data_IF_075745764117
#
_entry.id   IF_075745764117
#
_cell.length_a   1.000
_cell.length_b   1.000
_cell.length_c   1.000
_cell.angle_alpha   90.00
_cell.angle_beta   90.00
_cell.angle_gamma   90.00
#
_symmetry.space_group_name_H-M   'P 1'
#
loop_
_entity.id
_entity.type
_entity.pdbx_description
1 polymer ?
#
# COMPACT_ATOMS: atom_id res chain seq x y z
N UNK A 1 -24.57 -4.53 -7.81
CA UNK A 1 -23.41 -3.38 -8.05
C UNK A 1 -23.99 -2.49 -9.22
N UNK A 2 -24.82 -2.83 -10.29
CA UNK A 2 -25.27 -1.59 -11.03
C UNK A 2 -26.50 -0.27 -10.44
N UNK A 3 -27.14 -0.59 -9.13
CA UNK A 3 -27.65 0.40 -8.55
C UNK A 3 -26.79 1.53 -7.84
N UNK A 4 -25.75 1.26 -7.21
CA UNK A 4 -24.80 2.33 -6.79
C UNK A 4 -24.04 3.04 -7.68
N UNK A 5 -23.93 2.75 -8.53
CA UNK A 5 -23.04 2.80 -9.58
C UNK A 5 -23.25 4.46 -10.77
N UNK A 6 -24.67 4.02 -11.19
CA UNK A 6 -25.16 4.62 -12.61
C UNK A 6 -26.38 5.74 -12.01
N UNK A 7 -26.50 6.12 -10.85
CA UNK A 7 -27.36 7.20 -10.51
C UNK A 7 -26.84 8.20 -9.25
N UNK A 8 -27.35 9.43 -9.94
CA UNK A 8 -27.23 10.69 -8.78
C UNK A 8 -27.19 10.36 -7.26
N UNK A 9 -28.22 9.84 -6.99
CA UNK A 9 -28.65 9.29 -5.79
C UNK A 9 -27.92 7.95 -4.94
N UNK A 10 -27.27 7.20 -5.73
CA UNK A 10 -26.14 6.09 -5.56
C UNK A 10 -24.56 6.52 -5.69
N UNK A 11 -24.71 8.44 -6.14
CA UNK A 11 -23.34 8.25 -5.90
C UNK A 11 -23.55 9.60 -5.19
N UNK A 12 -24.60 10.23 -4.26
CA UNK A 12 -24.51 11.25 -3.14
C UNK A 12 -24.62 10.20 -1.85
N UNK A 13 -25.16 8.94 -1.88
CA UNK A 13 -25.27 7.76 -0.89
C UNK A 13 -23.84 7.36 -0.72
N UNK A 14 -23.18 6.88 -1.25
CA UNK A 14 -21.40 6.93 -1.60
C UNK A 14 -20.79 8.14 -1.14
N UNK A 15 -21.02 9.22 -1.26
CA UNK A 15 -20.32 10.42 -1.07
C UNK A 15 -20.08 10.48 0.89
N UNK A 16 -21.57 10.27 0.73
CA UNK A 16 -22.29 9.97 2.54
C UNK A 16 -21.22 9.27 3.01
N UNK A 17 -21.39 8.03 2.99
CA UNK A 17 -20.75 7.34 3.52
C UNK A 17 -19.42 7.08 3.88
N UNK A 18 -18.44 7.83 2.67
CA UNK A 18 -17.12 7.79 2.70
C UNK A 18 -17.05 9.15 3.63
N UNK A 19 -17.58 10.22 3.50
CA UNK A 19 -17.54 11.33 4.70
C UNK A 19 -17.24 10.36 5.99
N UNK A 20 -18.67 10.11 6.51
CA UNK A 20 -18.54 9.10 8.12
C UNK A 20 -17.66 8.48 8.07
N UNK A 21 -17.11 7.53 6.84
CA UNK A 21 -15.48 6.79 7.26
C UNK A 21 -15.14 7.95 7.64
N UNK A 22 -14.52 8.48 6.74
CA UNK A 22 -13.43 9.55 7.18
C UNK A 22 -13.06 10.15 7.91
N UNK A 23 -14.50 10.85 8.98
CA UNK A 23 -15.07 11.54 10.32
C UNK A 23 -14.85 10.17 11.39
N UNK A 24 -15.18 9.08 11.03
CA UNK A 24 -14.93 8.22 12.24
C UNK A 24 -13.54 7.87 12.46
N UNK A 25 -12.96 7.30 11.00
CA UNK A 25 -11.09 7.06 11.25
C UNK A 25 -10.25 8.19 10.54
N UNK A 26 -10.40 9.22 10.91
CA UNK A 26 -9.50 10.11 10.50
C UNK A 26 -8.20 9.91 10.24
N UNK A 27 -7.47 9.15 10.51
CA UNK A 27 -6.15 8.15 10.59
C UNK A 27 -6.46 6.93 9.76
N UNK A 28 -7.42 6.46 9.51
CA UNK A 28 -7.24 5.49 8.54
C UNK A 28 -7.95 4.12 9.19
N UNK A 29 -8.42 3.47 8.52
CA UNK A 29 -9.20 2.17 9.59
C UNK A 29 -8.37 0.94 10.12
N UNK A 30 -7.12 0.85 9.42
CA UNK A 30 -6.60 0.18 9.34
C UNK A 30 -4.51 0.06 9.65
N UNK A 31 -3.89 -0.36 10.41
CA UNK A 31 -2.46 0.28 10.21
C UNK A 31 -1.95 -0.85 9.81
N UNK A 32 -0.76 -0.56 8.18
CA UNK A 32 0.04 -1.46 8.11
C UNK A 32 1.28 -1.97 8.75
N UNK A 33 1.05 -3.14 9.12
CA UNK A 33 2.40 -3.70 9.45
C UNK A 33 3.25 -4.51 9.03
N UNK A 34 4.71 -4.41 9.15
CA UNK A 34 5.60 -5.27 8.86
C UNK A 34 5.30 -6.54 9.10
N UNK A 35 5.47 -7.99 8.02
CA UNK A 35 5.15 -9.25 8.62
C UNK A 35 6.35 -10.19 7.93
N UNK A 36 6.87 -11.25 9.13
CA UNK A 36 7.88 -11.82 8.65
C UNK A 36 7.50 -13.26 8.17
N UNK A 37 7.53 -14.04 7.16
CA UNK A 37 7.22 -15.25 7.20
C UNK A 37 8.11 -16.06 6.59
N UNK A 38 8.85 -17.15 6.95
CA UNK A 38 9.67 -18.21 6.18
C UNK A 38 10.90 -17.40 5.96
N UNK A 39 11.58 -17.00 6.55
CA UNK A 39 12.63 -16.22 5.87
C UNK A 39 12.22 -15.18 5.18
N UNK A 40 10.85 -14.50 4.96
CA UNK A 40 10.96 -13.42 4.51
C UNK A 40 10.12 -12.22 4.79
N UNK A 41 10.58 -10.89 4.46
CA UNK A 41 9.81 -10.02 5.31
C UNK A 41 9.31 -9.01 4.04
N UNK A 42 8.16 -8.71 4.42
CA UNK A 42 7.40 -7.64 3.61
C UNK A 42 6.92 -6.39 4.52
N UNK A 43 7.02 -5.46 3.87
CA UNK A 43 7.36 -4.04 4.50
C UNK A 43 6.16 -3.68 3.75
N UNK A 44 5.14 -3.16 4.09
CA UNK A 44 4.12 -2.26 3.00
C UNK A 44 4.54 -0.48 3.59
N UNK A 45 4.70 0.29 2.39
CA UNK A 45 4.72 1.31 2.26
C UNK A 45 3.70 2.22 1.43
N UNK A 46 3.10 3.03 2.32
CA UNK A 46 2.20 3.64 2.49
C UNK A 46 2.28 4.59 0.63
N UNK A 47 1.94 4.48 -0.31
CA UNK A 47 1.78 5.51 -1.50
C UNK A 47 0.18 6.18 -1.80
N UNK A 48 0.65 7.16 -2.36
CA UNK A 48 -0.73 7.93 -2.94
C UNK A 48 -1.73 8.20 -1.57
N UNK A 49 -3.35 7.73 -1.69
CA UNK A 49 -3.90 8.35 -0.82
C UNK A 49 -4.52 7.09 -0.43
N UNK A 50 -4.63 5.95 -0.73
CA UNK A 50 -4.87 4.50 -0.94
C UNK A 50 -4.22 3.40 -1.21
N UNK A 51 -3.43 3.64 -1.85
CA UNK A 51 -2.09 2.91 -2.24
C UNK A 51 -1.34 2.30 -1.19
N UNK A 52 -0.92 1.43 -1.86
CA UNK A 52 0.34 0.53 -0.77
C UNK A 52 1.31 -0.18 -2.34
N UNK A 53 2.85 0.30 -1.83
CA UNK A 53 4.04 -0.45 -2.74
C UNK A 53 4.27 -1.86 -1.46
N UNK A 54 4.98 -2.76 -2.45
CA UNK A 54 5.44 -3.91 -0.81
C UNK A 54 7.08 -3.79 -0.89
N UNK A 55 7.75 -3.75 0.21
CA UNK A 55 8.92 -4.21 0.03
C UNK A 55 8.79 -5.38 0.27
N UNK A 56 9.77 -6.37 -0.20
CA UNK A 56 9.64 -8.09 0.08
C UNK A 56 11.12 -8.11 -0.40
N UNK A 57 11.58 -8.58 1.00
CA UNK A 57 13.17 -8.52 1.79
C UNK A 57 13.52 -10.47 2.02
N UNK A 58 14.07 -10.88 1.26
CA UNK A 58 14.90 -11.69 2.19
C UNK A 58 16.02 -11.71 3.00
N UNK A 59 15.24 -12.07 4.04
CA UNK A 59 16.11 -11.98 5.73
C UNK A 59 17.66 -12.84 5.32
N UNK A 60 18.07 -13.25 5.02
CA UNK A 60 19.38 -14.01 4.37
C UNK A 60 20.42 -13.21 3.79
N UNK A 61 19.82 -12.80 2.49
CA UNK A 61 20.34 -12.35 1.62
C UNK A 61 20.52 -10.69 1.89
N UNK A 62 20.09 -10.32 2.52
CA UNK A 62 19.80 -8.42 2.78
C UNK A 62 19.39 -8.23 1.44
N UNK A 63 18.45 -9.11 0.45
CA UNK A 63 17.95 -8.12 -0.68
C UNK A 63 16.76 -7.84 -0.96
N UNK A 64 16.27 -7.06 -1.97
CA UNK A 64 14.75 -6.94 -2.16
C UNK A 64 14.36 -6.36 -3.17
N UNK A 65 12.63 -7.02 -3.23
CA UNK A 65 12.19 -6.62 -4.47
C UNK A 65 11.08 -5.23 -4.33
N UNK A 66 10.71 -4.85 -4.82
CA UNK A 66 9.38 -3.83 -4.56
C UNK A 66 8.36 -4.27 -5.82
N UNK A 67 7.64 -4.00 -5.04
CA UNK A 67 6.31 -4.72 -5.71
C UNK A 67 5.45 -3.11 -5.97
N UNK A 68 5.47 -2.84 -7.15
CA UNK A 68 4.35 -0.97 -7.81
C UNK A 68 4.51 0.09 -7.20
N UNK A 69 6.15 0.24 -7.35
CA UNK A 69 6.76 1.10 -6.96
C UNK A 69 6.70 2.31 -7.13
N UNK A 70 5.31 2.91 -6.98
CA UNK A 70 4.62 4.30 -7.54
C UNK A 70 5.31 5.44 -7.00
N UNK A 71 6.04 5.59 -5.55
CA UNK A 71 6.34 6.49 -5.11
C UNK A 71 8.07 6.00 -4.87
N UNK A 72 9.29 6.38 -6.00
CA UNK A 72 10.38 6.16 -5.71
C UNK A 72 10.87 6.44 -4.66
N UNK A 73 10.42 7.27 -4.16
CA UNK A 73 11.10 8.54 -2.71
C UNK A 73 11.09 7.75 -1.34
N UNK A 74 9.86 7.38 -1.56
CA UNK A 74 9.30 6.42 -0.14
C UNK A 74 10.52 5.19 -0.08
N UNK A 75 9.72 4.35 -1.46
CA UNK A 75 10.29 3.11 -1.29
C UNK A 75 11.92 3.14 -1.63
N UNK A 76 12.59 3.98 -1.64
CA UNK A 76 14.17 4.40 -1.42
C UNK A 76 14.43 4.60 0.04
N UNK A 77 14.10 5.62 0.52
CA UNK A 77 14.26 5.48 2.19
C UNK A 77 13.72 4.30 2.89
N UNK A 78 12.25 3.85 2.33
CA UNK A 78 12.35 2.16 2.74
C UNK A 78 13.19 1.13 2.83
N UNK A 79 14.09 1.08 2.10
CA UNK A 79 15.45 0.63 1.66
C UNK A 79 16.60 1.16 2.35
N UNK A 80 16.50 2.23 2.73
CA UNK A 80 18.50 2.54 3.71
C UNK A 80 17.56 2.10 4.93
N UNK A 81 16.12 2.41 5.35
CA UNK A 81 15.97 2.16 6.86
C UNK A 81 15.81 0.71 6.69
N UNK A 82 15.58 -0.33 5.95
CA UNK A 82 16.18 -1.90 6.12
C UNK A 82 17.67 -2.33 5.73
N UNK A 83 18.02 -1.23 5.51
CA UNK A 83 19.76 -1.38 4.93
C UNK A 83 19.89 -2.92 3.81
N UNK A 84 19.22 -2.69 3.01
CA UNK A 84 18.78 -3.68 1.71
C UNK A 84 19.03 -3.20 0.54
N UNK A 85 19.28 -4.21 -0.06
CA UNK A 85 19.89 -3.86 -2.08
C UNK A 85 18.52 -4.15 -2.57
N UNK A 86 18.18 -3.14 -3.12
CA UNK A 86 16.87 -3.51 -4.60
C UNK A 86 17.43 -4.30 -5.57
N UNK A 87 16.93 -5.70 -5.95
CA UNK A 87 17.46 -6.23 -7.23
C UNK A 87 16.12 -6.09 -7.94
N UNK A 88 15.09 -6.22 -7.94
CA UNK A 88 13.80 -6.49 -9.27
C UNK A 88 12.65 -5.51 -8.26
N UNK A 89 12.16 -5.32 -9.58
CA UNK A 89 10.91 -4.34 -9.35
C UNK A 89 9.41 -5.18 -9.91
N UNK A 90 8.54 -5.51 -9.43
CA UNK A 90 7.77 -6.41 -9.83
C UNK A 90 5.92 -5.22 -10.30
N UNK A 91 5.78 -4.97 -11.82
CA UNK A 91 4.59 -3.99 -11.43
C UNK A 91 3.16 -5.19 -11.56
N UNK A 92 2.38 -4.94 -10.92
CA UNK A 92 1.22 -5.65 -11.29
C UNK A 92 0.05 -5.50 -12.70
N UNK A 93 0.44 -4.48 -12.61
CA UNK A 93 -0.46 -4.04 -14.41
C UNK A 93 1.05 -2.88 -14.79
N UNK A 94 0.23 -2.82 -16.34
CA UNK A 94 0.97 -1.43 -17.25
C UNK A 94 0.47 0.21 -17.30
#
# INVERSE_FOLDING_TARGET
>A
YNLYSRTQLGYLFHRRQMRRARQKYPHGHSVAHPMVFSGVKVVPIPVLSDNYSYLVIDTDSSLAVAVDPSDPVAVQASLEEEGVTLEAILCTHK
#
